data_IF_374739686028
#
_entry.id   IF_374739686028
#
_cell.length_a   1.000
_cell.length_b   1.000
_cell.length_c   1.000
_cell.angle_alpha   90.00
_cell.angle_beta   90.00
_cell.angle_gamma   90.00
#
_symmetry.space_group_name_H-M   'P 1'
#
loop_
_entity.id
_entity.type
_entity.pdbx_description
1 polymer ?
#
# COMPACT_ATOMS: atom_id res chain seq x y z
N UNK A 1 -7.98 1.92 -9.95
CA UNK A 1 -8.89 2.12 -9.77
C UNK A 1 -9.35 3.64 -9.23
N UNK A 2 -10.77 4.50 -9.86
CA UNK A 2 -10.55 6.07 -9.53
C UNK A 2 -10.50 6.30 -7.81
N UNK A 3 -9.33 6.81 -7.40
CA UNK A 3 -9.22 7.24 -5.89
C UNK A 3 -9.60 9.10 -6.17
N UNK A 4 -10.87 8.94 -5.18
CA UNK A 4 -11.43 10.41 -5.35
C UNK A 4 -10.07 11.63 -4.79
N UNK A 5 -9.09 11.34 -4.25
CA UNK A 5 -7.64 12.35 -3.44
C UNK A 5 -6.83 11.41 -3.89
N UNK A 6 -5.92 12.89 -4.05
CA UNK A 6 -4.09 12.23 -4.71
C UNK A 6 -3.53 11.43 -3.21
N UNK A 7 -3.68 12.43 -2.41
CA UNK A 7 -3.33 12.11 -0.97
C UNK A 7 -4.43 11.08 -0.25
N UNK A 8 -4.59 10.20 0.41
CA UNK A 8 -5.94 9.40 1.10
C UNK A 8 -4.78 9.43 2.77
N UNK A 9 -5.40 9.66 3.79
CA UNK A 9 -5.13 8.64 4.71
C UNK A 9 -5.66 7.43 4.98
N UNK A 10 -5.28 6.77 6.08
CA UNK A 10 -5.45 5.22 6.24
C UNK A 10 -6.60 5.07 6.65
N UNK A 11 -7.19 5.78 7.71
CA UNK A 11 -8.89 5.22 7.67
C UNK A 11 -9.77 5.56 6.43
N UNK A 12 -9.24 6.44 5.56
CA UNK A 12 -10.19 6.60 4.30
C UNK A 12 -10.02 5.17 3.14
N UNK A 13 -8.15 4.84 3.31
CA UNK A 13 -8.53 3.65 3.06
C UNK A 13 -9.03 2.12 3.26
N UNK A 14 -9.01 2.43 4.69
CA UNK A 14 -9.88 1.48 5.16
C UNK A 14 -11.28 1.68 4.68
N UNK A 15 -11.95 2.77 4.76
CA UNK A 15 -13.55 3.02 4.39
C UNK A 15 -13.70 2.43 3.35
N UNK A 16 -12.53 2.51 1.79
CA UNK A 16 -12.83 1.86 0.72
C UNK A 16 -12.55 0.59 0.50
N UNK A 17 -11.99 -0.17 1.76
CA UNK A 17 -12.50 -2.14 1.49
C UNK A 17 -10.76 -2.67 1.25
N UNK A 18 -9.73 -1.16 1.74
CA UNK A 18 -8.78 -1.84 2.35
C UNK A 18 -8.06 -2.03 3.43
N UNK A 19 -7.76 -3.44 3.56
CA UNK A 19 -7.29 -4.11 4.87
C UNK A 19 -6.26 -3.44 5.96
N UNK A 20 -6.15 -2.46 6.75
CA UNK A 20 -5.33 -2.05 7.86
C UNK A 20 -3.89 -2.93 7.75
N UNK A 21 -4.14 -4.56 7.95
CA UNK A 21 -3.19 -5.03 7.96
C UNK A 21 -1.72 -4.97 6.58
N UNK A 22 -2.64 -4.83 5.32
CA UNK A 22 -2.06 -4.60 4.09
C UNK A 22 -1.89 -2.99 3.65
N UNK A 23 -2.35 -2.07 4.65
CA UNK A 23 -1.65 -0.84 4.27
C UNK A 23 -0.52 -0.82 5.44
N UNK A 24 -0.48 -1.63 6.42
CA UNK A 24 0.89 -1.38 7.29
C UNK A 24 1.43 -2.47 6.73
N UNK A 25 1.74 -3.13 6.00
CA UNK A 25 2.53 -4.00 5.12
C UNK A 25 3.31 -2.99 3.93
N UNK A 26 2.39 -2.52 3.47
CA UNK A 26 2.88 -1.34 2.35
C UNK A 26 3.76 -0.55 3.23
N UNK A 27 3.30 -0.15 4.07
CA UNK A 27 4.21 1.06 5.17
C UNK A 27 5.57 0.44 5.35
N UNK A 28 5.46 -0.65 5.93
CA UNK A 28 6.97 -1.46 6.20
C UNK A 28 7.54 -2.12 4.95
N UNK A 29 7.08 -1.71 3.32
CA UNK A 29 7.87 -2.16 2.63
C UNK A 29 9.02 -1.03 2.46
N UNK A 30 10.07 -1.80 2.17
CA UNK A 30 11.55 -1.28 2.11
C UNK A 30 11.89 -0.10 1.32
N UNK A 31 11.78 1.14 1.40
CA UNK A 31 12.30 2.03 0.05
C UNK A 31 10.98 2.51 -0.56
N UNK A 32 9.62 2.04 0.58
CA UNK A 32 8.59 2.88 -0.06
C UNK A 32 8.75 4.49 -0.27
N UNK A 33 8.38 5.05 -1.15
CA UNK A 33 7.82 6.67 -1.26
C UNK A 33 6.54 7.11 -1.29
N UNK A 34 5.89 6.11 -0.90
CA UNK A 34 4.51 6.47 -1.33
C UNK A 34 3.93 6.69 -0.25
N UNK A 35 4.10 6.10 1.22
CA UNK A 35 3.54 6.95 2.56
C UNK A 35 4.24 7.08 3.39
N UNK A 36 4.01 8.00 4.11
CA UNK A 36 4.72 9.01 5.11
C UNK A 36 3.90 9.02 6.48
N UNK A 37 4.40 9.55 7.66
CA UNK A 37 3.71 10.32 8.98
C UNK A 37 3.86 11.25 8.19
N UNK A 38 2.19 12.37 8.40
CA UNK A 38 2.33 13.37 8.25
C UNK A 38 3.22 14.36 9.66
N UNK A 39 3.31 14.12 10.54
CA UNK A 39 4.15 14.49 11.63
C UNK A 39 4.51 13.36 12.79
N UNK A 40 6.04 13.40 11.95
CA UNK A 40 6.72 11.97 13.20
C UNK A 40 6.79 12.15 14.44
N UNK A 41 6.40 13.77 14.98
CA UNK A 41 6.83 14.13 16.81
C UNK A 41 5.43 13.72 17.09
N UNK A 42 3.95 13.16 16.57
CA UNK A 42 3.28 12.99 17.04
C UNK A 42 2.87 11.22 17.35
N UNK A 43 2.61 11.13 18.51
CA UNK A 43 2.95 9.55 18.04
C UNK A 43 1.55 8.68 17.45
N UNK A 44 0.64 9.36 17.72
CA UNK A 44 -0.81 9.20 17.00
C UNK A 44 -1.08 9.51 15.31
N UNK A 45 0.03 10.19 15.02
CA UNK A 45 -0.42 10.74 13.94
C UNK A 45 -0.67 10.06 12.35
N UNK A 46 -1.94 10.97 12.44
CA UNK A 46 -2.51 9.87 10.96
C UNK A 46 -1.27 9.64 9.43
N UNK A 47 -1.39 7.94 9.57
CA UNK A 47 -0.29 8.22 7.73
C UNK A 47 -1.37 8.41 7.24
N UNK A 48 -0.28 8.83 5.74
CA UNK A 48 -0.80 9.33 4.50
C UNK A 48 0.06 8.64 3.53
N UNK A 49 -1.11 8.40 2.57
CA UNK A 49 -0.81 7.52 1.39
C UNK A 49 -0.94 8.53 0.02
N UNK A 50 -0.10 8.52 -0.70
CA UNK A 50 -0.20 8.96 -2.31
C UNK A 50 -0.75 7.75 -2.63
N UNK A 51 -1.98 7.92 -3.24
CA UNK A 51 -2.59 7.03 -4.12
C UNK A 51 -2.35 6.14 -5.52
N UNK A 52 -1.59 7.60 -6.16
CA UNK A 52 -1.20 7.12 -7.39
C UNK A 52 -0.25 6.32 -7.39
N UNK A 53 0.91 6.64 -6.67
CA UNK A 53 2.12 5.48 -6.01
C UNK A 53 1.70 4.75 -5.56
N UNK A 54 0.72 4.64 -4.73
CA UNK A 54 0.39 3.04 -4.06
C UNK A 54 -0.86 2.41 -4.74
N UNK A 55 -1.22 2.92 -5.81
CA UNK A 55 -1.51 1.88 -6.97
C UNK A 55 -0.69 1.49 -8.10
N UNK A 56 0.32 2.08 -8.32
CA UNK A 56 1.48 1.45 -9.27
C UNK A 56 2.25 0.64 -8.46
N UNK A 57 2.63 1.07 -6.64
CA UNK A 57 3.04 -0.40 -6.33
C UNK A 57 2.48 -1.25 -6.25
N UNK A 58 1.10 -1.37 -5.62
CA UNK A 58 0.15 -2.40 -5.82
C UNK A 58 0.34 -3.52 -6.75
N UNK A 59 0.09 -3.02 -8.54
CA UNK A 59 0.12 -3.31 -9.48
C UNK A 59 1.53 -4.57 -9.57
N UNK A 60 2.49 -3.77 -9.00
CA UNK A 60 3.58 -4.59 -8.95
C UNK A 60 4.07 -5.86 -7.79
N UNK A 61 3.16 -5.40 -6.80
CA UNK A 61 3.28 -6.45 -5.72
C UNK A 61 2.25 -7.58 -5.97
N UNK A 62 1.06 -7.26 -6.89
CA UNK A 62 0.34 -8.25 -7.39
C UNK A 62 0.87 -9.18 -8.71
N UNK A 63 1.94 -8.58 -9.52
CA UNK A 63 2.53 -9.30 -10.45
C UNK A 63 3.31 -9.89 -10.01
N UNK A 64 4.18 -9.45 -8.86
CA UNK A 64 5.40 -10.00 -8.27
C UNK A 64 4.89 -11.61 -7.38
N UNK A 65 3.37 -11.66 -7.26
CA UNK A 65 2.93 -12.37 -6.19
C UNK A 65 2.57 -13.63 -7.20
N UNK A 66 1.54 -12.93 -8.44
CA UNK A 66 1.67 -14.01 -9.59
C UNK A 66 2.79 -14.39 -10.09
N UNK A 67 3.60 -14.16 -10.29
CA UNK A 67 5.21 -14.56 -10.70
C UNK A 67 5.51 -15.90 -9.88
N UNK A 68 5.84 -15.22 -8.52
CA UNK A 68 5.85 -16.19 -7.38
C UNK A 68 5.20 -17.56 -7.53
N UNK A 69 3.75 -17.37 -7.90
CA UNK A 69 2.88 -18.61 -7.70
C UNK A 69 3.03 -19.48 -9.02
N UNK A 70 3.19 -18.93 -10.25
CA UNK A 70 3.65 -19.41 -11.22
C UNK A 70 4.77 -20.16 -11.28
N UNK A 71 6.01 -19.63 -10.36
CA UNK A 71 7.00 -20.58 -10.15
C UNK A 71 6.76 -21.85 -9.53
N UNK A 72 6.19 -21.68 -8.48
CA UNK A 72 5.67 -22.38 -7.80
C UNK A 72 5.11 -23.59 -7.75
N UNK A 73 4.09 -23.20 -9.03
CA UNK A 73 3.45 -24.29 -9.62
C UNK A 73 4.18 -25.02 -10.83
N UNK A 74 5.08 -24.41 -11.64
CA UNK A 74 5.82 -24.92 -12.34
C UNK A 74 7.13 -25.88 -12.05
N UNK A 75 7.27 -25.62 -10.65
CA UNK A 75 8.04 -26.71 -10.12
C UNK A 75 7.32 -28.10 -9.25
N UNK A 76 6.38 -28.27 -10.10
CA UNK A 76 5.57 -29.58 -9.44
C UNK A 76 4.96 -30.26 -10.79
#
# INVERSE_FOLDING_TARGET
MKYPKKIMSRPDLIKMGFSETYLRRAFATPGQTFAWQDNPQIKNSPYQYDTEAFEVWRQKDIQMQQKAMRQKIGVM
#
